data_IF_288971621969
#
_entry.id   IF_288971621969
#
_cell.length_a   1.000
_cell.length_b   1.000
_cell.length_c   1.000
_cell.angle_alpha   90.00
_cell.angle_beta   90.00
_cell.angle_gamma   90.00
#
_symmetry.space_group_name_H-M   'P 1'
#
loop_
_entity.id
_entity.type
_entity.pdbx_description
1 polymer ?
#
# COMPACT_ATOMS: atom_id res chain seq x y z
N UNK A 1 -39.07 18.02 -60.91
CA UNK A 1 -37.71 18.73 -60.16
C UNK A 1 -36.92 17.48 -59.57
N UNK A 2 -35.71 17.30 -59.91
CA UNK A 2 -34.35 16.28 -60.07
C UNK A 2 -33.78 16.70 -58.95
N UNK A 3 -33.23 16.10 -58.34
CA UNK A 3 -32.75 16.31 -57.28
C UNK A 3 -31.17 15.15 -57.31
N UNK A 4 -30.03 16.07 -57.79
CA UNK A 4 -28.74 15.02 -57.86
C UNK A 4 -28.42 14.89 -56.38
N UNK A 5 -27.87 13.30 -56.68
CA UNK A 5 -26.43 13.22 -55.89
C UNK A 5 -25.33 13.83 -55.66
N UNK A 6 -25.04 14.19 -54.49
CA UNK A 6 -23.57 14.98 -54.32
C UNK A 6 -22.70 13.90 -53.91
N UNK A 7 -21.50 13.00 -54.36
CA UNK A 7 -20.58 12.34 -54.04
C UNK A 7 -19.72 13.08 -53.01
N UNK A 8 -19.53 12.11 -51.75
CA UNK A 8 -18.81 12.72 -50.71
C UNK A 8 -17.18 12.24 -51.21
N UNK A 9 -16.39 13.75 -51.49
CA UNK A 9 -14.89 13.27 -51.31
C UNK A 9 -14.33 13.45 -50.51
N UNK A 10 -13.65 12.10 -49.78
CA UNK A 10 -12.69 11.90 -48.77
C UNK A 10 -11.40 12.93 -49.29
N UNK A 11 -11.04 14.22 -48.95
CA UNK A 11 -10.13 14.69 -49.22
C UNK A 11 -9.35 14.44 -48.20
N UNK A 12 -8.33 13.30 -47.75
CA UNK A 12 -7.09 12.92 -46.49
C UNK A 12 -6.61 14.73 -46.63
N UNK A 13 -6.97 15.45 -45.96
CA UNK A 13 -5.75 16.78 -45.65
C UNK A 13 -5.58 16.02 -44.30
N UNK A 14 -4.17 16.38 -44.78
CA UNK A 14 -2.65 15.62 -43.56
C UNK A 14 -2.86 16.85 -42.74
N UNK A 15 -3.42 16.30 -41.48
CA UNK A 15 -3.55 17.01 -40.21
C UNK A 15 -1.78 16.49 -39.55
N UNK A 16 -1.11 17.57 -39.71
CA UNK A 16 0.26 18.29 -38.87
C UNK A 16 -0.31 18.54 -37.50
N UNK A 17 -0.13 17.84 -36.96
CA UNK A 17 -0.69 17.69 -35.61
C UNK A 17 0.80 18.33 -34.92
N UNK A 18 0.70 19.36 -34.83
CA UNK A 18 1.78 19.95 -34.10
C UNK A 18 1.73 19.64 -32.57
N UNK A 19 1.65 18.49 -31.94
CA UNK A 19 1.76 17.93 -30.37
C UNK A 19 2.15 18.98 -29.78
N UNK A 20 1.54 20.07 -28.96
CA UNK A 20 2.06 21.40 -27.99
C UNK A 20 2.04 20.45 -26.78
N UNK A 21 3.65 19.61 -26.97
CA UNK A 21 3.89 19.06 -25.54
C UNK A 21 4.23 20.36 -24.88
N UNK A 22 3.62 20.32 -23.38
CA UNK A 22 3.95 20.73 -22.24
C UNK A 22 5.68 20.71 -22.75
N UNK A 23 6.57 21.95 -22.61
CA UNK A 23 7.40 21.78 -22.66
C UNK A 23 8.40 22.23 -21.28
N UNK A 24 9.14 21.41 -20.59
CA UNK A 24 10.04 22.03 -19.10
C UNK A 24 11.30 22.22 -19.40
N UNK A 25 11.24 22.77 -20.44
CA UNK A 25 12.56 24.04 -21.02
C UNK A 25 12.03 25.31 -20.37
N UNK A 26 12.44 26.05 -19.71
CA UNK A 26 12.12 27.00 -19.29
C UNK A 26 12.61 28.47 -19.81
N UNK A 27 12.11 29.17 -20.51
CA UNK A 27 11.96 30.44 -21.47
C UNK A 27 12.71 31.50 -20.30
N UNK A 28 13.77 32.50 -20.67
CA UNK A 28 13.61 33.49 -19.90
C UNK A 28 12.95 34.52 -19.07
N UNK A 29 11.39 34.41 -19.57
CA UNK A 29 10.48 34.35 -18.76
C UNK A 29 9.91 33.64 -17.48
N UNK A 30 10.20 32.27 -17.79
CA UNK A 30 9.98 31.20 -16.71
C UNK A 30 10.76 31.42 -15.87
N UNK A 31 11.77 31.83 -16.09
CA UNK A 31 12.75 32.16 -15.10
C UNK A 31 12.80 33.25 -14.29
N UNK A 32 11.88 34.34 -14.90
CA UNK A 32 12.21 35.43 -14.21
C UNK A 32 10.86 35.25 -13.01
N UNK A 33 9.79 34.81 -13.50
CA UNK A 33 8.42 34.33 -13.33
C UNK A 33 8.87 33.66 -11.83
N UNK A 34 9.84 32.83 -11.67
CA UNK A 34 10.33 31.85 -10.51
C UNK A 34 11.01 32.60 -9.56
N UNK A 35 11.81 33.60 -10.35
CA UNK A 35 13.04 34.26 -9.18
C UNK A 35 11.76 35.58 -8.69
N UNK A 36 11.02 36.00 -9.31
CA UNK A 36 10.25 36.93 -8.39
C UNK A 36 9.30 36.18 -7.35
N UNK A 37 8.67 34.89 -8.02
CA UNK A 37 7.92 34.38 -6.90
C UNK A 37 8.82 33.76 -5.43
N UNK A 38 10.23 34.25 -5.38
CA UNK A 38 11.19 33.68 -4.43
C UNK A 38 11.89 32.10 -4.50
N UNK A 39 11.84 31.75 -5.83
CA UNK A 39 12.40 30.16 -5.77
C UNK A 39 13.85 30.60 -5.93
N UNK A 40 14.92 29.76 -5.06
CA UNK A 40 16.21 30.12 -4.86
C UNK A 40 16.83 29.83 -5.99
N UNK A 41 18.07 31.05 -6.70
CA UNK A 41 18.47 29.83 -7.82
C UNK A 41 19.11 29.02 -8.29
N UNK A 42 19.65 28.41 -7.06
CA UNK A 42 20.06 26.65 -7.61
C UNK A 42 18.80 25.82 -7.69
N UNK A 43 17.63 26.10 -7.17
CA UNK A 43 16.34 25.08 -7.93
C UNK A 43 16.10 25.61 -8.89
N UNK A 44 16.23 26.95 -9.27
CA UNK A 44 15.75 27.40 -10.82
C UNK A 44 16.66 26.67 -11.70
N UNK A 45 17.77 27.02 -12.04
CA UNK A 45 19.42 25.83 -12.27
C UNK A 45 18.79 25.14 -12.70
N UNK A 46 18.35 24.08 -11.54
CA UNK A 46 17.83 22.42 -11.57
C UNK A 46 16.79 22.28 -12.45
N UNK A 47 15.76 23.16 -12.34
CA UNK A 47 14.15 22.68 -12.78
C UNK A 47 14.41 22.98 -14.44
N UNK A 48 15.56 24.42 -14.53
CA UNK A 48 15.63 24.72 -16.24
C UNK A 48 16.44 23.51 -17.07
N UNK A 49 17.16 23.25 -16.53
CA UNK A 49 18.63 22.72 -17.40
C UNK A 49 18.55 20.87 -17.41
N UNK A 50 17.66 20.77 -16.04
CA UNK A 50 17.80 19.60 -16.09
C UNK A 50 15.76 19.11 -16.31
N UNK A 51 15.29 19.41 -17.04
CA UNK A 51 13.80 19.04 -17.22
C UNK A 51 13.41 17.66 -17.22
N UNK A 52 12.33 17.35 -16.21
CA UNK A 52 11.77 16.19 -15.77
C UNK A 52 10.58 16.29 -17.47
N UNK A 53 10.60 15.26 -18.30
CA UNK A 53 9.14 15.10 -19.27
C UNK A 53 8.16 15.51 -18.65
N UNK A 54 7.65 15.42 -19.84
CA UNK A 54 5.55 15.62 -19.41
C UNK A 54 5.04 14.78 -20.02
N UNK A 55 5.29 13.02 -19.52
CA UNK A 55 4.81 12.32 -20.40
C UNK A 55 3.00 11.58 -20.65
N UNK A 56 2.66 12.48 -19.74
CA UNK A 56 0.70 12.56 -19.71
C UNK A 56 0.56 11.21 -19.16
N UNK A 57 -1.20 10.91 -19.95
CA UNK A 57 -1.58 9.77 -19.21
C UNK A 57 -1.21 8.79 -20.45
N UNK A 58 -0.60 6.90 -19.37
CA UNK A 58 -0.17 6.37 -20.17
C UNK A 58 -1.12 5.11 -20.30
N UNK A 59 -1.56 4.86 -21.69
CA UNK A 59 -2.07 4.08 -22.22
C UNK A 59 -2.16 2.92 -21.01
N UNK A 60 -3.28 2.00 -20.55
CA UNK A 60 -2.89 0.71 -19.92
C UNK A 60 -2.67 1.07 -17.96
N UNK A 61 -2.83 2.36 -17.88
CA UNK A 61 -2.12 2.55 -16.36
C UNK A 61 -3.44 3.39 -15.96
N UNK A 62 -3.98 3.02 -14.89
CA UNK A 62 -4.99 3.86 -13.88
C UNK A 62 -4.94 5.23 -13.29
N UNK A 63 -5.12 5.93 -14.10
CA UNK A 63 -5.33 7.56 -13.50
C UNK A 63 -6.06 7.85 -12.43
N UNK A 64 -6.73 6.66 -12.03
CA UNK A 64 -8.09 6.44 -10.58
C UNK A 64 -8.11 4.92 -10.39
N UNK A 65 -8.72 4.70 -9.13
CA UNK A 65 -8.99 3.34 -9.09
C UNK A 65 -10.13 3.79 -7.73
N UNK A 66 -11.06 3.57 -8.24
CA UNK A 66 -11.84 3.37 -6.59
C UNK A 66 -12.04 2.10 -5.79
N UNK A 67 -11.74 2.54 -4.80
CA UNK A 67 -11.73 1.35 -3.70
C UNK A 67 -12.39 -0.03 -3.80
N UNK A 68 -13.68 0.18 -4.19
CA UNK A 68 -15.26 -0.99 -4.56
C UNK A 68 -14.73 -1.35 -5.67
N UNK A 69 -13.61 -0.97 -6.51
CA UNK A 69 -13.24 -1.31 -7.55
C UNK A 69 -12.41 -2.50 -7.49
N UNK A 70 -11.75 -2.39 -6.55
CA UNK A 70 -10.95 -3.64 -6.07
C UNK A 70 -11.45 -4.87 -5.94
N UNK A 71 -11.02 -5.72 -5.54
CA UNK A 71 -11.35 -6.71 -5.31
C UNK A 71 -11.45 -7.08 -3.22
N UNK A 72 -12.36 -7.91 -2.91
CA UNK A 72 -12.30 -8.45 -1.31
C UNK A 72 -11.49 -9.74 -1.15
N UNK A 73 -10.46 -9.42 -0.63
CA UNK A 73 -9.70 -10.15 0.17
C UNK A 73 -9.33 -10.73 1.16
N UNK A 74 -9.04 -11.85 1.53
CA UNK A 74 -9.34 -12.30 3.12
C UNK A 74 -8.31 -13.62 3.10
N UNK A 75 -6.98 -14.00 3.17
CA UNK A 75 -5.50 -14.37 3.60
C UNK A 75 -6.40 -16.13 3.51
N UNK A 76 -6.09 -17.05 2.62
CA UNK A 76 -6.21 -18.14 2.72
C UNK A 76 -5.50 -19.16 3.73
N UNK A 77 -4.79 -19.05 3.83
CA UNK A 77 -3.76 -19.28 5.07
C UNK A 77 -4.41 -19.05 6.39
N UNK A 78 -5.21 -18.95 6.80
CA UNK A 78 -5.87 -17.91 7.83
C UNK A 78 -6.99 -19.07 8.22
N UNK A 79 -6.84 -19.58 9.40
CA UNK A 79 -8.37 -20.58 9.95
C UNK A 79 -9.59 -19.61 9.28
N UNK A 80 -10.51 -20.91 9.09
CA UNK A 80 -11.93 -20.62 8.38
C UNK A 80 -12.59 -19.66 9.89
N UNK A 81 -12.74 -19.66 10.62
CA UNK A 81 -13.02 -18.84 12.28
C UNK A 81 -12.80 -17.53 11.42
N UNK A 82 -11.59 -17.28 11.31
CA UNK A 82 -11.19 -15.64 11.25
C UNK A 82 -11.37 -15.27 10.00
N UNK A 83 -10.57 -16.20 8.82
CA UNK A 83 -10.70 -15.62 6.79
C UNK A 83 -12.57 -16.05 6.20
N UNK A 84 -13.22 -16.67 7.17
CA UNK A 84 -14.21 -17.27 6.45
C UNK A 84 -13.86 -18.44 5.24
N UNK A 85 -14.89 -19.02 4.69
CA UNK A 85 -15.24 -20.29 4.01
C UNK A 85 -14.87 -19.98 2.49
N UNK A 86 -14.68 -19.00 1.75
CA UNK A 86 -14.99 -18.19 0.12
C UNK A 86 -13.49 -19.46 0.04
N UNK A 87 -13.60 -19.41 -1.03
CA UNK A 87 -12.25 -19.89 -2.31
C UNK A 87 -11.32 -19.38 -2.37
N UNK A 88 -10.00 -19.66 -2.02
CA UNK A 88 -8.81 -19.43 -2.30
C UNK A 88 -8.75 -18.12 -1.57
N UNK A 89 -8.34 -17.01 -1.76
CA UNK A 89 -7.88 -16.10 -0.82
C UNK A 89 -8.90 -14.70 -0.79
N UNK A 90 -10.23 -15.22 -1.44
CA UNK A 90 -11.69 -14.24 -1.22
C UNK A 90 -12.16 -14.09 0.01
N UNK A 91 -13.18 -13.10 0.17
CA UNK A 91 -13.61 -12.67 1.23
C UNK A 91 -15.20 -13.48 0.73
N UNK A 92 -15.95 -13.68 1.86
CA UNK A 92 -17.62 -13.80 2.19
C UNK A 92 -18.11 -13.36 3.86
N UNK A 93 -18.93 -13.80 3.85
CA UNK A 93 -19.89 -12.70 4.82
C UNK A 93 -19.53 -13.84 6.37
N UNK A 94 -19.04 -15.13 6.44
CA UNK A 94 -18.31 -15.51 7.25
C UNK A 94 -17.02 -15.10 7.69
N UNK A 95 -16.28 -14.43 6.72
CA UNK A 95 -14.87 -13.56 7.38
C UNK A 95 -15.14 -12.54 8.34
N UNK A 96 -14.11 -12.56 9.36
CA UNK A 96 -14.20 -11.07 10.29
C UNK A 96 -13.78 -10.03 9.29
N UNK A 97 -12.90 -10.03 8.25
CA UNK A 97 -12.30 -9.07 8.41
C UNK A 97 -12.12 -8.99 6.98
N UNK A 98 -11.97 -7.59 6.46
CA UNK A 98 -11.23 -8.19 4.80
C UNK A 98 -10.30 -7.16 4.05
N UNK A 99 -9.52 -7.41 3.11
CA UNK A 99 -8.64 -6.30 2.56
C UNK A 99 -8.59 -6.41 0.78
N UNK A 100 -8.12 -4.76 0.69
CA UNK A 100 -8.02 -4.93 -0.88
C UNK A 100 -6.66 -4.24 -1.19
N UNK A 101 -5.90 -4.64 -2.42
CA UNK A 101 -4.84 -4.28 -2.47
C UNK A 101 -4.79 -3.35 -3.87
N UNK A 102 -4.39 -2.08 -3.78
CA UNK A 102 -4.12 -0.93 -4.52
C UNK A 102 -2.73 -0.92 -5.11
N UNK A 103 -1.61 -1.52 -4.74
CA UNK A 103 -0.53 -2.01 -5.23
C UNK A 103 -0.11 -3.13 -4.15
N UNK A 104 0.57 -3.87 -5.18
CA UNK A 104 1.75 -5.06 -5.04
C UNK A 104 2.35 -5.94 -6.08
N UNK A 105 2.92 -7.30 -5.36
CA UNK A 105 3.35 -7.96 -7.20
C UNK A 105 2.06 -8.20 -7.69
N UNK A 106 2.73 -8.14 -8.86
CA UNK A 106 1.94 -8.52 -10.20
C UNK A 106 0.90 -9.97 -10.18
N UNK A 107 1.38 -11.05 -9.32
CA UNK A 107 0.92 -12.15 -9.02
C UNK A 107 -0.54 -12.18 -8.43
N UNK A 108 -0.37 -11.20 -7.45
CA UNK A 108 -1.52 -11.13 -6.15
C UNK A 108 -2.29 -10.10 -6.64
N UNK A 109 -2.08 -8.86 -7.25
CA UNK A 109 -3.12 -7.63 -7.71
C UNK A 109 -4.09 -8.14 -8.94
N UNK A 110 -4.86 -8.04 -8.73
CA UNK A 110 -6.25 -8.34 -9.30
C UNK A 110 -6.84 -7.00 -10.36
N UNK A 111 -6.06 -5.88 -9.65
CA UNK A 111 -6.45 -4.50 -10.70
C UNK A 111 -6.12 -3.28 -10.13
N UNK A 112 -4.83 -3.39 -9.55
CA UNK A 112 -4.21 -2.28 -8.97
C UNK A 112 -3.02 -2.21 -9.82
N UNK A 113 -1.46 -1.38 -8.85
CA UNK A 113 -0.80 -1.16 -9.61
C UNK A 113 0.64 -2.06 -9.17
N UNK A 114 1.26 -3.08 -10.22
CA UNK A 114 2.14 -3.80 -10.02
C UNK A 114 3.61 -2.87 -9.43
N UNK A 115 3.88 -3.44 -7.91
CA UNK A 115 4.98 -3.00 -7.69
C UNK A 115 5.96 -4.14 -6.60
N UNK A 116 7.28 -4.77 -6.76
CA UNK A 116 7.65 -5.75 -6.02
C UNK A 116 7.89 -5.56 -4.58
N UNK A 117 8.43 -3.94 -4.36
CA UNK A 117 9.06 -3.39 -3.33
C UNK A 117 7.65 -2.86 -1.90
N UNK A 118 6.85 -2.88 -2.39
CA UNK A 118 5.78 -2.13 -1.80
C UNK A 118 4.72 -2.82 -2.32
N UNK A 119 3.27 -2.74 -1.34
CA UNK A 119 2.22 -2.93 -1.18
C UNK A 119 1.41 -2.22 -0.57
N UNK A 120 0.30 -1.87 -0.78
CA UNK A 120 -0.73 -0.71 -0.38
C UNK A 120 -1.98 -1.06 -0.35
N UNK A 121 -2.79 -1.10 0.33
CA UNK A 121 -4.48 -1.39 0.57
C UNK A 121 -5.00 -0.86 1.55
N UNK A 122 -6.43 -1.39 1.20
CA UNK A 122 -7.23 -1.20 2.72
C UNK A 122 -7.81 -2.43 3.45
N UNK A 123 -7.71 -2.23 4.17
CA UNK A 123 -8.21 -3.51 5.34
C UNK A 123 -9.19 -2.83 6.49
N UNK A 124 -10.65 -3.81 6.42
CA UNK A 124 -11.68 -3.48 7.35
C UNK A 124 -11.79 -4.56 8.47
N UNK A 125 -12.28 -4.68 9.69
CA UNK A 125 -12.58 -4.85 10.41
C UNK A 125 -13.84 -5.02 10.65
N UNK A 126 -14.06 -6.51 10.54
CA UNK A 126 -15.85 -6.25 11.45
C UNK A 126 -16.20 -5.91 13.26
N UNK A 127 -16.83 -5.63 13.50
CA UNK A 127 -17.33 -5.48 15.09
C UNK A 127 -17.08 -6.71 15.39
N UNK A 128 -16.06 -5.99 16.98
CA UNK A 128 -15.58 -7.05 17.92
C UNK A 128 -14.40 -7.98 16.97
N UNK A 129 -14.14 -7.95 15.51
CA UNK A 129 -13.06 -8.90 15.15
C UNK A 129 -11.96 -8.21 15.86
N UNK A 130 -11.15 -9.93 16.02
CA UNK A 130 -9.47 -9.93 16.52
C UNK A 130 -8.62 -10.54 15.49
N UNK A 131 -7.58 -9.88 15.39
CA UNK A 131 -6.69 -9.81 14.48
C UNK A 131 -5.80 -10.39 15.49
N UNK A 132 -5.44 -11.82 15.56
CA UNK A 132 -4.23 -12.20 16.73
C UNK A 132 -3.29 -12.12 16.43
N UNK A 133 -2.05 -11.94 17.20
CA UNK A 133 -1.08 -11.81 17.49
C UNK A 133 -0.23 -12.98 16.08
N UNK A 134 0.83 -11.62 15.68
CA UNK A 134 1.24 -12.61 14.23
C UNK A 134 2.58 -11.36 13.86
N UNK A 135 3.46 -12.09 13.15
CA UNK A 135 4.29 -10.86 12.34
C UNK A 135 4.61 -11.54 11.26
N UNK A 136 5.42 -10.66 10.90
CA UNK A 136 5.94 -10.76 8.61
C UNK A 136 7.46 -9.79 9.11
N UNK A 137 8.11 -10.00 7.60
CA UNK A 137 9.90 -9.39 7.78
C UNK A 137 9.49 -8.17 6.99
N UNK A 138 8.56 -7.32 6.59
CA UNK A 138 8.00 -6.20 5.81
C UNK A 138 8.17 -5.45 6.80
N UNK A 139 8.73 -3.97 6.58
CA UNK A 139 7.97 -2.67 7.45
C UNK A 139 6.26 -2.72 7.02
N UNK A 140 5.65 -2.06 7.90
CA UNK A 140 4.14 -2.41 8.22
C UNK A 140 3.85 -0.63 8.89
N UNK A 141 2.84 0.29 7.48
CA UNK A 141 2.45 1.13 8.31
C UNK A 141 1.09 0.99 8.26
N UNK A 142 0.55 1.45 9.18
CA UNK A 142 -1.46 1.45 9.48
C UNK A 142 -1.66 2.90 9.51
N UNK A 143 -2.30 3.65 8.46
CA UNK A 143 -3.12 4.72 8.98
C UNK A 143 -4.55 4.70 9.28
N UNK A 144 -5.19 4.82 10.27
CA UNK A 144 -6.81 4.34 10.83
C UNK A 144 -7.55 5.67 9.85
N UNK A 145 -8.31 5.17 9.07
CA UNK A 145 -9.21 5.91 8.05
C UNK A 145 -11.04 6.08 8.99
N UNK A 146 -11.15 4.93 9.95
CA UNK A 146 -12.47 4.91 10.53
C UNK A 146 -12.48 3.70 11.56
N UNK A 147 -13.39 4.52 12.62
CA UNK A 147 -13.70 3.44 13.46
C UNK A 147 -12.42 3.82 14.77
N UNK A 148 -12.58 2.63 15.78
CA UNK A 148 -12.08 2.66 16.83
C UNK A 148 -11.22 1.11 17.43
N UNK A 149 -10.16 1.36 18.05
CA UNK A 149 -9.84 -0.05 17.95
C UNK A 149 -8.98 -0.22 19.25
N UNK A 150 -7.80 -1.19 19.25
CA UNK A 150 -6.60 -1.36 20.06
C UNK A 150 -5.98 -2.21 18.87
N UNK A 151 -4.98 -1.57 19.27
CA UNK A 151 -3.25 -1.81 18.47
C UNK A 151 -2.10 -2.34 19.65
N UNK A 152 -1.99 -3.96 19.38
CA UNK A 152 -1.10 -3.78 20.50
C UNK A 152 0.65 -4.44 19.10
N UNK A 153 1.10 -3.81 19.69
CA UNK A 153 3.03 -4.03 19.42
C UNK A 153 3.89 -4.37 20.30
N UNK A 154 4.51 -5.31 20.47
CA UNK A 154 4.97 -6.05 21.56
C UNK A 154 4.29 -6.17 22.67
N UNK A 155 4.82 -5.52 24.07
CA UNK A 155 4.26 -5.31 25.30
C UNK A 155 3.31 -4.36 25.06
N UNK A 156 3.21 -3.71 24.32
CA UNK A 156 2.89 -2.25 24.45
C UNK A 156 1.30 -2.27 23.81
N UNK A 157 -0.13 -1.49 24.21
CA UNK A 157 -1.46 -1.69 24.11
C UNK A 157 -1.92 -0.33 23.78
N UNK A 158 -1.87 0.35 22.57
CA UNK A 158 -2.57 1.24 22.01
C UNK A 158 -3.80 1.45 21.70
N UNK A 159 -4.83 2.25 22.39
CA UNK A 159 -6.22 3.28 21.63
C UNK A 159 -6.19 3.37 20.92
N UNK A 160 -6.59 3.25 19.74
CA UNK A 160 -6.44 3.60 17.82
C UNK A 160 -7.87 4.37 17.72
N UNK A 161 -7.32 5.56 17.06
CA UNK A 161 -8.82 6.05 16.52
C UNK A 161 -8.57 6.68 14.77
N UNK A 162 -9.07 7.74 14.10
CA UNK A 162 -8.94 7.80 12.88
C UNK A 162 -7.70 9.12 12.97
N UNK A 163 -6.94 8.99 12.08
CA UNK A 163 -5.45 10.20 11.98
C UNK A 163 -4.32 9.57 12.78
N UNK A 164 -4.47 8.46 13.72
CA UNK A 164 -3.37 7.76 14.29
C UNK A 164 -2.91 6.85 13.44
N UNK A 165 -1.25 7.05 13.31
CA UNK A 165 -0.42 6.16 12.92
C UNK A 165 0.13 4.87 13.49
N UNK A 166 0.39 3.67 12.85
CA UNK A 166 0.94 2.77 13.46
C UNK A 166 2.09 1.91 12.74
N UNK A 167 3.18 1.76 13.83
CA UNK A 167 4.24 1.32 12.65
C UNK A 167 5.32 0.41 13.61
N UNK A 168 5.19 -1.04 12.54
CA UNK A 168 5.63 -2.04 12.88
C UNK A 168 7.12 -2.18 12.21
N UNK A 169 8.02 -2.67 12.80
CA UNK A 169 9.33 -2.97 12.14
C UNK A 169 9.32 -4.45 11.81
N UNK A 170 9.68 -4.69 10.57
CA UNK A 170 10.41 -6.33 10.61
C UNK A 170 10.31 -6.81 11.80
N UNK A 171 9.54 -8.19 12.21
CA UNK A 171 9.28 -9.21 12.61
C UNK A 171 8.53 -8.28 14.42
N UNK A 172 8.50 -7.74 14.48
CA UNK A 172 7.69 -7.33 15.72
C UNK A 172 6.13 -7.84 15.74
N UNK A 173 6.32 -8.44 16.80
CA UNK A 173 4.41 -9.30 16.80
C UNK A 173 4.35 -7.72 17.16
N UNK A 174 2.51 -8.50 16.64
CA UNK A 174 1.57 -7.31 16.27
C UNK A 174 0.10 -7.91 16.74
N UNK A 175 -0.92 -6.82 17.03
CA UNK A 175 -2.13 -7.60 17.20
C UNK A 175 -3.34 -6.01 16.67
N UNK A 176 -4.24 -6.56 16.37
CA UNK A 176 -5.65 -5.22 16.17
C UNK A 176 -7.13 -6.30 16.68
N UNK A 177 -7.52 -5.21 17.58
CA UNK A 177 -9.01 -5.32 18.12
C UNK A 177 -10.02 -4.11 17.77
N UNK A 178 -10.93 -4.55 16.68
CA UNK A 178 -12.16 -3.35 16.86
C UNK A 178 -12.80 -3.69 18.05
N UNK A 179 -12.63 -2.81 18.61
CA UNK A 179 -13.72 -2.35 20.18
C UNK A 179 -15.10 -2.41 19.98
N UNK A 180 -15.13 -1.56 18.19
CA UNK A 180 -16.81 -1.45 18.56
C UNK A 180 -17.71 -2.69 18.04
N UNK A 181 -19.09 -2.69 18.29
CA UNK A 181 -19.92 -3.64 18.52
C UNK A 181 -20.90 -3.62 17.41
N UNK A 182 -20.69 -2.46 16.69
CA UNK A 182 -21.64 -2.10 15.86
C UNK A 182 -20.94 -1.73 14.40
N UNK A 183 -19.83 -0.99 14.70
CA UNK A 183 -18.83 -0.47 13.83
C UNK A 183 -17.56 -0.88 13.13
N UNK A 184 -17.34 -0.63 11.69
CA UNK A 184 -15.96 -0.91 11.51
C UNK A 184 -15.24 -0.54 11.45
N UNK A 185 -13.63 -1.09 12.19
CA UNK A 185 -12.60 -0.27 12.09
C UNK A 185 -11.88 -0.66 10.09
N UNK A 186 -11.42 0.59 9.71
CA UNK A 186 -11.12 0.31 8.90
C UNK A 186 -9.45 1.16 8.88
N UNK A 187 -9.01 0.31 8.09
CA UNK A 187 -7.17 1.03 7.98
C UNK A 187 -7.13 1.27 6.57
N UNK A 188 -5.65 2.31 6.18
CA UNK A 188 -4.97 2.42 5.00
C UNK A 188 -3.45 1.79 5.76
N UNK A 189 -3.36 0.51 4.86
CA UNK A 189 -2.38 0.04 5.54
C UNK A 189 -1.12 -0.03 4.19
N UNK A 190 0.26 0.01 4.90
CA UNK A 190 1.44 0.06 3.80
C UNK A 190 2.38 -1.06 3.91
N UNK A 191 2.98 -1.61 3.11
CA UNK A 191 3.83 -2.84 3.27
C UNK A 191 4.93 -2.44 2.59
N UNK A 192 6.23 -2.21 2.87
CA UNK A 192 7.72 -1.83 2.38
C UNK A 192 8.60 -2.83 2.36
N UNK A 193 9.90 -2.98 1.86
CA UNK A 193 11.00 -3.18 1.66
C UNK A 193 11.54 -2.12 1.65
N UNK A 194 12.90 -2.66 2.42
CA UNK A 194 14.40 -1.62 2.65
C UNK A 194 15.49 -2.51 1.83
N UNK A 195 16.35 -1.78 1.15
CA UNK A 195 17.12 -2.76 0.47
C UNK A 195 16.76 -3.61 -0.45
N UNK A 196 17.61 -4.74 -0.99
CA UNK A 196 17.68 -5.65 -2.49
C UNK A 196 17.85 -6.77 -1.10
N UNK A 197 16.65 -7.61 -0.98
CA UNK A 197 16.40 -8.87 -0.02
C UNK A 197 16.35 -10.14 -1.22
N UNK A 198 17.40 -11.13 -0.79
CA UNK A 198 16.93 -12.40 -1.59
C UNK A 198 15.66 -13.23 -1.34
N UNK A 199 14.79 -12.39 -0.37
CA UNK A 199 13.67 -13.63 0.11
C UNK A 199 12.64 -12.59 -0.86
N UNK A 200 11.28 -13.32 -1.02
CA UNK A 200 10.68 -12.46 -1.45
C UNK A 200 9.52 -12.62 -0.52
N UNK A 201 10.03 -11.03 0.23
CA UNK A 201 8.93 -10.73 1.72
C UNK A 201 8.08 -10.53 1.38
N UNK A 202 7.13 -10.24 0.04
CA UNK A 202 6.13 -9.37 0.15
C UNK A 202 5.16 -10.50 -0.24
N UNK A 203 5.36 -11.82 -0.55
CA UNK A 203 4.79 -13.13 -0.43
C UNK A 203 4.96 -13.79 0.45
N UNK A 204 5.48 -13.46 1.79
CA UNK A 204 5.81 -14.10 3.08
C UNK A 204 4.11 -14.18 3.80
N UNK A 205 3.49 -13.24 3.60
CA UNK A 205 1.92 -13.08 4.79
C UNK A 205 2.91 -12.66 5.92
N UNK A 206 1.36 -12.48 6.42
CA UNK A 206 1.44 -12.49 8.09
C UNK A 206 1.85 -13.66 8.82
N UNK A 207 2.14 -14.01 9.49
CA UNK A 207 2.41 -15.59 10.01
C UNK A 207 1.90 -15.51 11.72
N UNK A 208 0.95 -16.10 11.99
CA UNK A 208 0.43 -16.48 13.35
C UNK A 208 1.74 -16.97 14.33
N UNK A 209 1.54 -16.22 15.34
CA UNK A 209 2.69 -16.73 16.61
C UNK A 209 1.44 -17.33 17.59
N UNK A 210 2.16 -18.73 18.09
CA UNK A 210 1.12 -19.47 19.16
C UNK A 210 0.40 -19.92 18.59
N UNK A 211 0.19 -20.82 17.53
CA UNK A 211 -1.21 -20.70 16.25
C UNK A 211 -2.06 -21.99 17.59
N UNK A 212 -1.60 -22.52 18.15
CA UNK A 212 -2.37 -23.71 18.51
C UNK A 212 -3.09 -22.73 19.80
N UNK A 213 -2.53 -21.65 20.73
CA UNK A 213 -3.04 -21.08 21.78
C UNK A 213 -4.04 -19.85 20.94
N UNK A 214 -3.57 -19.26 20.21
CA UNK A 214 -3.88 -17.99 19.62
C UNK A 214 -4.63 -17.61 18.36
N UNK A 215 -4.42 -19.07 18.16
CA UNK A 215 -5.03 -18.97 16.69
C UNK A 215 -6.43 -20.39 16.58
N UNK A 216 -6.76 -20.86 17.45
CA UNK A 216 -7.58 -21.95 17.18
C UNK A 216 -8.84 -21.51 17.18
N UNK A 217 -9.22 -20.92 17.66
CA UNK A 217 -10.95 -20.12 17.76
C UNK A 217 -11.06 -18.30 18.25
N UNK A 218 -12.40 -18.00 18.17
CA UNK A 218 -12.67 -16.29 18.86
C UNK A 218 -12.39 -15.99 19.83
N UNK A 219 -12.10 -17.16 20.64
CA UNK A 219 -12.59 -16.87 22.52
C UNK A 219 -10.85 -16.61 22.06
N UNK A 220 -9.92 -17.92 21.77
CA UNK A 220 -8.55 -17.60 22.03
C UNK A 220 -7.72 -16.78 21.79
N UNK A 221 -8.13 -15.74 20.67
CA UNK A 221 -7.38 -15.10 19.87
C UNK A 221 -6.81 -14.05 20.66
N UNK A 222 -5.31 -14.38 20.66
CA UNK A 222 -4.59 -13.17 21.89
C UNK A 222 -4.41 -11.85 20.91
N UNK A 223 -4.32 -11.06 22.12
CA UNK A 223 -3.88 -9.33 21.88
C UNK A 223 -2.53 -9.29 22.38
N UNK A 224 -2.59 -9.44 23.53
CA UNK A 224 -1.07 -9.79 24.27
C UNK A 224 -1.25 -9.93 25.63
N UNK A 225 -0.13 -10.71 25.87
CA UNK A 225 1.24 -10.70 25.96
C UNK A 225 1.98 -12.38 25.32
N UNK A 226 2.08 -12.10 24.35
CA UNK A 226 3.23 -13.40 23.87
C UNK A 226 4.62 -13.38 24.84
N UNK A 227 5.22 -14.18 25.57
CA UNK A 227 6.28 -13.83 26.09
C UNK A 227 7.24 -13.39 25.09
N UNK A 228 7.91 -12.59 24.95
CA UNK A 228 8.96 -11.87 23.77
C UNK A 228 10.32 -12.11 24.06
N UNK A 229 11.45 -12.57 23.55
CA UNK A 229 12.49 -12.94 23.79
C UNK A 229 12.95 -12.02 24.13
N UNK A 230 14.41 -11.87 24.79
CA UNK A 230 14.81 -10.68 25.30
C UNK A 230 15.84 -9.45 24.30
N UNK A 231 15.44 -8.34 23.99
CA UNK A 231 16.07 -7.76 22.91
C UNK A 231 16.78 -8.04 22.50
N UNK A 232 17.28 -8.54 20.85
CA UNK A 232 18.39 -8.43 20.28
C UNK A 232 19.42 -7.17 20.72
N UNK A 233 20.64 -7.86 20.30
CA UNK A 233 21.98 -6.44 20.73
C UNK A 233 22.61 -7.13 20.63
N UNK A 234 23.58 -5.91 19.53
CA UNK A 234 24.82 -5.91 18.84
C UNK A 234 24.24 -6.55 17.53
N UNK A 235 25.37 -7.22 17.30
CA UNK A 235 25.72 -7.56 15.76
C UNK A 235 24.03 -9.05 15.12
N UNK A 236 24.04 -10.02 16.09
CA UNK A 236 22.63 -10.57 16.29
C UNK A 236 21.22 -9.31 16.10
N UNK A 237 21.19 -8.26 16.68
CA UNK A 237 20.05 -7.03 16.09
C UNK A 237 20.26 -6.73 14.64
N UNK A 238 21.87 -6.25 14.41
CA UNK A 238 21.94 -5.93 13.23
C UNK A 238 21.46 -6.79 12.04
N UNK A 239 21.52 -7.95 11.82
CA UNK A 239 21.24 -8.62 11.13
C UNK A 239 19.76 -8.80 10.69
N UNK A 240 18.79 -7.91 11.56
CA UNK A 240 17.12 -8.10 11.15
C UNK A 240 16.85 -6.22 11.10
N UNK A 241 17.73 -5.49 11.32
CA UNK A 241 17.41 -3.59 11.25
C UNK A 241 17.87 -3.65 9.96
N UNK A 242 17.44 -3.11 9.29
CA UNK A 242 17.77 -2.53 8.12
C UNK A 242 18.37 -1.19 8.95
N UNK A 243 19.99 -0.65 8.52
CA UNK A 243 20.74 0.33 8.68
C UNK A 243 20.27 1.75 7.84
N UNK A 244 19.74 2.71 7.72
CA UNK A 244 19.70 3.61 6.52
C UNK A 244 20.58 4.54 6.23
N UNK A 245 21.47 3.89 6.65
CA UNK A 245 22.98 4.35 6.44
C UNK A 245 23.96 3.41 5.63
N UNK A 246 23.77 2.54 5.78
CA UNK A 246 24.47 1.56 5.04
C UNK A 246 24.44 1.76 3.41
N UNK A 247 25.43 1.72 2.53
CA UNK A 247 25.11 1.65 0.98
C UNK A 247 24.63 0.49 0.52
N UNK A 248 23.77 1.03 -0.14
CA UNK A 248 23.26 0.06 -1.29
C UNK A 248 24.42 -1.15 -1.97
N UNK A 249 24.60 -2.17 -1.78
CA UNK A 249 25.61 -3.06 -2.30
C UNK A 249 25.85 -2.38 -4.32
N UNK A 250 27.17 -2.35 -4.62
CA UNK A 250 26.99 -1.29 -5.99
C UNK A 250 26.33 -2.75 -6.79
N UNK A 251 25.71 -2.60 -7.44
CA UNK A 251 24.83 -3.21 -8.81
C UNK A 251 26.00 -4.10 -9.84
#
# INVERSE_FOLDING_TARGET
>A
MTKKRLFLVLMAGSLSLTNSYAKTVCSLDDITTLRKSGFPEAKITVMCEKPYPVIGSREGYFDKISETDLPRGATSSYPAWYRGTGPKSSYNDDSTYWYRWAVGPKEWIQSGLAANKIAVGTMVFKPNAKYPVHNHPTWELYFVLEGEGIFVKNERRYDIKPGDFLITRPYDPHAVKNTSETKHLKFLWIWWQEGDVGFDIMNAGGLPINPVECWKDKESACLSPVPIPPPLTGKDADKYLYDPTMPTPEQ
#
